data_IF_212538495448
#
_entry.id   IF_212538495448
#
_cell.length_a   1.000
_cell.length_b   1.000
_cell.length_c   1.000
_cell.angle_alpha   90.00
_cell.angle_beta   90.00
_cell.angle_gamma   90.00
#
_symmetry.space_group_name_H-M   'P 1'
#
loop_
_entity.id
_entity.type
_entity.pdbx_description
1 polymer ?
#
# COMPACT_ATOMS: atom_id res chain seq x y z
N UNK A 1 19.23 38.45 -7.05
CA UNK A 1 17.63 38.42 -5.79
C UNK A 1 18.15 37.67 -4.76
N UNK A 2 17.65 36.44 -5.02
CA UNK A 2 17.40 35.83 -3.72
C UNK A 2 18.22 34.84 -3.03
N UNK A 3 20.22 35.33 -3.47
CA UNK A 3 21.07 35.01 -2.91
C UNK A 3 21.44 36.01 -2.04
N UNK A 4 20.82 37.07 -2.01
CA UNK A 4 21.69 38.58 -0.65
C UNK A 4 19.99 38.36 0.36
N UNK A 5 19.06 37.79 0.15
CA UNK A 5 17.83 37.85 0.90
C UNK A 5 18.53 36.25 2.09
N UNK A 6 18.81 35.35 1.36
CA UNK A 6 18.86 33.64 2.08
C UNK A 6 20.17 33.84 2.97
N UNK A 7 21.21 34.95 2.55
CA UNK A 7 22.60 34.96 3.30
C UNK A 7 21.90 36.18 4.70
N UNK A 8 21.71 36.99 4.25
CA UNK A 8 20.62 37.64 5.16
C UNK A 8 19.76 36.93 6.35
N UNK A 9 19.19 36.28 5.56
CA UNK A 9 18.40 34.81 6.65
C UNK A 9 19.25 33.66 7.48
N UNK A 10 20.49 33.97 7.03
CA UNK A 10 21.70 32.66 7.92
C UNK A 10 21.87 33.70 9.05
N UNK A 11 22.42 34.48 9.09
CA UNK A 11 22.99 35.46 10.22
C UNK A 11 21.65 35.54 10.82
N UNK A 12 20.54 35.76 10.55
CA UNK A 12 19.29 35.65 12.26
C UNK A 12 18.80 34.55 12.21
N UNK A 13 19.00 33.36 11.63
CA UNK A 13 18.66 32.05 12.27
C UNK A 13 19.66 31.45 13.43
N UNK A 14 21.37 32.08 13.27
CA UNK A 14 21.77 31.95 14.46
C UNK A 14 21.85 32.74 15.80
N UNK A 15 21.31 33.92 15.63
CA UNK A 15 21.08 34.91 16.59
C UNK A 15 19.25 34.25 17.43
N UNK A 16 18.65 33.79 16.67
CA UNK A 16 17.74 33.15 16.61
C UNK A 16 17.99 32.21 17.91
N UNK A 17 19.08 31.10 17.66
CA UNK A 17 19.44 30.12 18.66
C UNK A 17 19.92 30.10 19.97
N UNK A 18 20.84 31.40 19.78
CA UNK A 18 21.65 32.09 21.08
C UNK A 18 20.62 33.02 21.82
N UNK A 19 20.15 33.57 21.77
CA UNK A 19 19.34 34.72 22.21
C UNK A 19 17.62 34.70 22.73
N UNK A 20 17.29 33.41 22.20
CA UNK A 20 15.49 33.09 21.76
C UNK A 20 14.63 34.40 21.07
N UNK A 21 13.50 33.55 20.56
CA UNK A 21 12.65 34.57 19.80
C UNK A 21 11.85 35.17 20.61
N UNK A 22 12.31 36.48 19.49
CA UNK A 22 11.16 37.70 19.96
C UNK A 22 9.75 37.44 19.92
N UNK A 23 8.38 37.79 20.61
CA UNK A 23 7.07 37.24 20.02
C UNK A 23 6.20 38.19 19.31
N UNK A 24 6.94 38.92 18.33
CA UNK A 24 6.57 40.23 17.57
C UNK A 24 5.71 39.20 16.61
N UNK A 25 5.06 39.65 15.69
CA UNK A 25 3.81 39.63 14.68
C UNK A 25 4.66 39.61 13.39
N UNK A 26 5.93 40.42 13.56
CA UNK A 26 6.86 40.56 12.05
C UNK A 26 7.63 39.08 11.98
N UNK A 27 8.23 38.50 13.30
CA UNK A 27 8.94 36.97 13.34
C UNK A 27 7.76 36.20 12.88
N UNK A 28 6.56 35.87 13.34
CA UNK A 28 5.61 34.96 12.75
C UNK A 28 5.82 34.88 11.21
N UNK A 29 5.28 36.22 10.56
CA UNK A 29 5.36 36.52 9.20
C UNK A 29 6.46 35.74 8.15
N UNK A 30 7.64 35.96 9.06
CA UNK A 30 8.94 35.82 8.08
C UNK A 30 8.97 34.44 8.44
N UNK A 31 9.22 33.65 9.63
CA UNK A 31 8.84 32.28 10.02
C UNK A 31 7.71 31.77 8.57
N UNK A 32 6.40 32.42 8.53
CA UNK A 32 6.04 31.42 7.54
C UNK A 32 6.48 31.59 5.94
N UNK A 33 7.41 32.72 5.53
CA UNK A 33 7.81 32.92 4.69
C UNK A 33 8.53 32.07 4.39
N UNK A 34 9.74 31.82 5.55
CA UNK A 34 10.90 30.67 5.58
C UNK A 34 10.15 29.19 5.16
N UNK A 35 9.54 29.37 5.89
CA UNK A 35 8.98 27.64 5.71
C UNK A 35 8.23 27.39 4.40
N UNK A 36 7.64 28.57 4.00
CA UNK A 36 6.74 28.36 2.58
C UNK A 36 7.81 28.98 1.24
N UNK A 37 9.10 29.05 1.49
CA UNK A 37 9.92 29.18 0.60
C UNK A 37 11.09 27.90 0.54
N UNK A 38 11.42 27.18 1.56
CA UNK A 38 11.77 26.08 1.56
C UNK A 38 10.81 24.80 1.69
N UNK A 39 9.63 24.95 1.43
CA UNK A 39 9.12 23.40 0.52
C UNK A 39 9.85 23.18 -0.62
N UNK A 40 10.37 21.89 -0.36
CA UNK A 40 10.54 21.58 -1.57
C UNK A 40 9.79 21.49 -2.96
N UNK A 41 9.92 21.83 -4.25
CA UNK A 41 9.49 21.97 -5.66
C UNK A 41 8.45 20.87 -5.86
N UNK A 42 7.16 20.58 -5.33
CA UNK A 42 6.34 19.61 -5.47
C UNK A 42 6.27 19.66 -7.25
N UNK A 43 6.64 18.64 -7.57
CA UNK A 43 6.26 18.64 -9.56
C UNK A 43 4.74 18.48 -9.60
N UNK A 44 3.97 19.49 -9.65
CA UNK A 44 2.46 19.29 -10.10
C UNK A 44 2.07 18.13 -10.98
N UNK A 45 1.79 17.27 -10.24
CA UNK A 45 1.13 16.20 -11.08
C UNK A 45 -0.34 16.74 -11.57
N UNK A 46 -0.84 16.24 -12.86
CA UNK A 46 -2.58 16.95 -12.84
C UNK A 46 -3.28 16.02 -11.72
N UNK A 47 -4.40 16.86 -11.20
CA UNK A 47 -5.06 16.55 -10.19
C UNK A 47 -5.61 15.42 -10.89
N UNK A 48 -5.84 13.99 -10.43
CA UNK A 48 -6.81 13.20 -10.48
C UNK A 48 -8.03 13.62 -10.75
N UNK A 49 -9.16 13.15 -11.31
CA UNK A 49 -10.61 13.76 -11.54
C UNK A 49 -11.07 13.36 -10.03
N UNK A 50 -11.98 14.22 -10.02
CA UNK A 50 -12.45 14.66 -8.64
C UNK A 50 -13.22 13.73 -7.84
N UNK A 51 -13.60 12.44 -8.53
CA UNK A 51 -14.41 11.55 -7.81
C UNK A 51 -13.03 9.96 -7.36
N UNK A 52 -11.68 10.58 -6.94
CA UNK A 52 -10.82 9.84 -7.42
C UNK A 52 -9.88 10.33 -5.36
N UNK A 53 -10.98 10.88 -4.61
CA UNK A 53 -10.53 11.10 -3.13
C UNK A 53 -11.19 10.23 -1.95
N UNK A 54 -10.23 8.86 -1.82
CA UNK A 54 -10.49 7.42 -1.18
C UNK A 54 -9.41 8.44 0.26
N UNK A 55 -9.92 8.63 1.39
CA UNK A 55 -9.28 9.13 2.09
C UNK A 55 -7.86 8.55 3.14
N UNK A 56 -6.26 8.51 3.14
CA UNK A 56 -5.22 8.10 3.52
C UNK A 56 -5.27 7.25 4.98
N UNK A 57 -7.01 8.05 5.68
CA UNK A 57 -7.38 7.43 6.79
C UNK A 57 -8.04 6.13 6.99
N UNK A 58 -8.77 6.02 5.64
CA UNK A 58 -9.49 4.79 5.75
C UNK A 58 -8.54 3.58 5.45
N UNK A 59 -7.55 3.53 4.39
CA UNK A 59 -6.70 2.59 3.87
C UNK A 59 -6.16 1.53 4.78
N UNK A 60 -5.87 2.31 6.03
CA UNK A 60 -4.87 1.56 6.72
C UNK A 60 -6.36 0.63 7.78
N UNK A 61 -7.02 1.08 7.72
CA UNK A 61 -8.25 0.69 8.63
C UNK A 61 -9.14 -0.58 7.88
N UNK A 62 -9.10 0.17 6.73
CA UNK A 62 -9.61 -0.85 5.64
C UNK A 62 -8.77 -2.32 5.70
N UNK A 63 -6.99 -2.48 4.98
CA UNK A 63 -6.33 -3.00 5.60
C UNK A 63 -6.41 -4.05 6.78
N UNK A 64 -6.54 -3.24 7.71
CA UNK A 64 -6.65 -3.62 9.21
C UNK A 64 -7.63 -4.90 9.09
N UNK A 65 -8.66 -4.59 8.44
CA UNK A 65 -10.22 -5.00 8.61
C UNK A 65 -10.60 -6.36 7.37
N UNK A 66 -9.41 -6.30 6.18
CA UNK A 66 -9.37 -7.09 5.48
C UNK A 66 -8.61 -8.13 6.16
N UNK A 67 -7.18 -8.07 6.56
CA UNK A 67 -6.54 -8.60 7.11
C UNK A 67 -7.41 -9.65 8.48
N UNK A 68 -8.15 -8.36 9.07
CA UNK A 68 -9.17 -9.67 10.32
C UNK A 68 -10.06 -10.51 9.76
N UNK A 69 -10.52 -9.64 8.59
CA UNK A 69 -11.78 -10.88 7.82
C UNK A 69 -11.15 -12.19 7.51
N UNK A 70 -9.92 -12.06 7.02
CA UNK A 70 -9.26 -13.06 6.38
C UNK A 70 -8.49 -14.11 7.27
N UNK A 71 -8.01 -13.24 8.47
CA UNK A 71 -8.01 -14.34 9.46
C UNK A 71 -9.34 -14.84 10.48
N UNK A 72 -10.12 -14.39 10.78
CA UNK A 72 -11.45 -14.84 11.25
C UNK A 72 -11.77 -15.96 9.99
N UNK A 73 -11.62 -15.62 8.63
CA UNK A 73 -11.93 -16.88 7.84
C UNK A 73 -11.35 -18.19 8.67
N UNK A 74 -9.84 -17.87 8.35
CA UNK A 74 -8.86 -18.90 8.80
C UNK A 74 -9.43 -19.59 10.36
N UNK A 75 -9.32 -19.28 11.53
CA UNK A 75 -10.23 -19.51 12.65
C UNK A 75 -11.84 -20.10 12.25
N UNK A 76 -12.64 -19.62 11.62
CA UNK A 76 -13.70 -20.65 11.28
C UNK A 76 -13.64 -22.03 10.48
N UNK A 77 -12.39 -21.96 9.99
CA UNK A 77 -11.95 -23.52 9.05
C UNK A 77 -11.30 -23.92 9.85
N UNK A 78 -10.82 -23.76 10.99
CA UNK A 78 -9.83 -24.86 12.14
C UNK A 78 -8.55 -24.65 11.47
N UNK A 79 -8.32 -23.46 10.33
CA UNK A 79 -6.73 -23.56 10.04
C UNK A 79 -5.68 -23.15 11.01
N UNK A 80 -6.26 -22.14 11.96
CA UNK A 80 -5.18 -21.44 12.88
C UNK A 80 -6.79 -21.14 14.39
N UNK A 81 -6.00 -21.35 15.25
CA UNK A 81 -6.92 -20.61 16.33
C UNK A 81 -7.11 -18.88 16.37
N UNK A 82 -7.88 -19.20 17.39
CA UNK A 82 -8.01 -17.41 17.53
C UNK A 82 -7.23 -16.91 18.74
N UNK A 83 -6.14 -17.13 19.24
CA UNK A 83 -4.89 -16.89 20.22
C UNK A 83 -3.75 -16.83 18.74
N UNK A 84 -3.78 -18.03 17.87
CA UNK A 84 -2.68 -17.73 17.36
C UNK A 84 -3.02 -16.49 16.03
N UNK A 85 -4.32 -15.95 15.72
CA UNK A 85 -4.60 -15.05 14.66
C UNK A 85 -4.53 -13.85 15.96
N UNK A 86 -4.73 -13.56 16.92
CA UNK A 86 -4.05 -12.83 17.82
C UNK A 86 -3.05 -12.33 18.11
N UNK A 87 -2.36 -13.08 18.11
CA UNK A 87 -0.98 -12.92 18.08
C UNK A 87 0.11 -12.28 16.69
N UNK A 88 -0.72 -13.06 15.53
CA UNK A 88 -0.12 -12.58 14.36
C UNK A 88 -0.66 -11.23 13.90
N UNK A 89 -2.01 -10.65 14.29
CA UNK A 89 -2.28 -9.18 14.11
C UNK A 89 -1.59 -8.22 15.01
N UNK A 90 -1.12 -8.66 16.21
CA UNK A 90 -0.34 -7.85 17.42
C UNK A 90 1.15 -7.95 16.54
N UNK A 91 1.60 -8.81 15.69
CA UNK A 91 2.94 -9.04 15.24
C UNK A 91 2.69 -7.95 13.73
N UNK A 92 1.50 -8.21 13.51
CA UNK A 92 1.46 -7.14 12.02
C UNK A 92 1.43 -5.29 12.22
N UNK A 93 0.97 -5.27 13.12
CA UNK A 93 0.88 -3.85 13.60
C UNK A 93 1.97 -3.09 13.91
N UNK A 94 3.37 -4.73 14.89
CA UNK A 94 4.13 -3.71 15.09
C UNK A 94 5.10 -3.63 14.00
N UNK A 95 4.77 -4.68 13.45
CA UNK A 95 5.73 -4.40 11.85
C UNK A 95 5.16 -2.90 11.45
N UNK A 96 4.15 -2.35 11.28
CA UNK A 96 3.62 -1.45 10.67
C UNK A 96 4.36 -0.46 11.49
N UNK A 97 4.24 -0.02 12.66
CA UNK A 97 4.73 0.86 13.30
C UNK A 97 6.13 1.30 13.34
N UNK A 98 6.87 0.19 12.63
CA UNK A 98 8.55 0.30 12.56
C UNK A 98 8.14 0.68 10.87
N UNK A 99 6.69 1.03 10.45
CA UNK A 99 6.97 1.51 8.41
C UNK A 99 7.42 0.48 8.01
N UNK A 100 7.22 -1.04 8.59
CA UNK A 100 7.43 -2.46 7.75
C UNK A 100 5.53 -2.74 7.36
N UNK A 101 5.41 -3.09 6.03
CA UNK A 101 4.15 -3.42 5.86
C UNK A 101 4.16 -4.80 5.29
N UNK A 102 3.38 -5.79 6.27
CA UNK A 102 3.41 -6.82 5.58
C UNK A 102 2.23 -7.59 5.82
N UNK A 103 1.93 -8.47 4.58
CA UNK A 103 0.44 -9.61 4.87
C UNK A 103 0.68 -10.52 5.91
N UNK A 104 -1.19 -10.47 6.35
CA UNK A 104 -1.61 -11.66 7.64
C UNK A 104 -1.32 -12.94 7.11
N UNK A 105 -1.60 -13.44 5.81
CA UNK A 105 -1.05 -14.62 5.33
C UNK A 105 0.40 -15.07 4.96
N UNK A 106 1.12 -13.46 5.21
CA UNK A 106 2.43 -14.30 5.13
C UNK A 106 3.19 -14.04 6.91
N UNK A 107 2.67 -13.21 7.87
CA UNK A 107 3.07 -13.57 9.02
C UNK A 107 2.70 -14.78 9.52
N UNK A 108 1.20 -15.45 9.22
CA UNK A 108 0.69 -16.67 9.77
C UNK A 108 1.36 -17.62 9.27
N UNK A 109 2.26 -17.51 7.99
CA UNK A 109 2.87 -18.64 7.33
C UNK A 109 4.54 -19.01 7.96
N UNK A 110 4.79 -17.67 8.05
CA UNK A 110 6.15 -17.87 8.91
C UNK A 110 6.51 -17.53 10.49
N UNK A 111 5.10 -17.30 10.97
CA UNK A 111 5.41 -18.06 12.48
C UNK A 111 4.50 -19.38 12.96
N UNK A 112 4.32 -20.10 11.46
CA UNK A 112 4.64 -21.57 11.50
C UNK A 112 3.26 -21.75 12.10
N UNK A 113 2.18 -21.11 12.19
CA UNK A 113 0.78 -21.53 12.02
C UNK A 113 -0.11 -22.14 11.12
N UNK A 114 -0.04 -22.08 10.11
CA UNK A 114 -0.36 -22.56 8.91
C UNK A 114 0.62 -22.40 7.89
N UNK A 115 0.87 -23.43 6.96
CA UNK A 115 1.40 -23.30 5.38
C UNK A 115 0.72 -22.87 4.50
N UNK A 116 1.36 -22.35 3.58
CA UNK A 116 1.06 -21.25 2.01
C UNK A 116 0.05 -22.00 1.25
N UNK A 117 0.13 -23.70 1.38
CA UNK A 117 -1.04 -24.64 0.84
C UNK A 117 -1.99 -24.73 1.41
N UNK A 118 -2.30 -24.65 3.13
CA UNK A 118 -3.37 -24.81 3.81
C UNK A 118 -4.26 -23.32 3.59
N UNK A 119 -3.16 -22.32 3.65
CA UNK A 119 -3.66 -20.82 3.69
C UNK A 119 -4.25 -20.55 2.07
N UNK A 120 -4.07 -21.09 1.05
CA UNK A 120 -4.86 -21.07 -0.28
C UNK A 120 -6.07 -21.66 -0.45
N UNK A 121 -5.69 -22.92 0.36
CA UNK A 121 -7.02 -23.66 0.37
C UNK A 121 -8.14 -23.12 1.08
N UNK A 122 -8.04 -22.59 1.99
CA UNK A 122 -9.07 -22.12 3.06
C UNK A 122 -9.29 -20.92 2.52
N UNK A 123 -8.83 -20.30 2.10
CA UNK A 123 -9.51 -18.77 1.26
C UNK A 123 -10.32 -19.01 -0.04
N UNK A 124 -9.73 -20.47 -0.19
CA UNK A 124 -10.34 -20.82 -2.18
C UNK A 124 -11.87 -20.94 -2.03
N UNK A 125 -11.78 -22.37 -1.01
CA UNK A 125 -13.17 -22.81 -0.18
C UNK A 125 -14.07 -21.56 0.17
N UNK A 126 -13.23 -20.78 0.67
CA UNK A 126 -14.33 -19.81 1.24
C UNK A 126 -14.65 -18.83 0.37
N UNK A 127 -13.93 -18.01 -0.61
CA UNK A 127 -14.24 -17.10 -1.72
C UNK A 127 -14.73 -17.68 -3.35
N UNK A 128 -14.86 -19.04 -2.97
CA UNK A 128 -14.84 -19.94 -4.66
C UNK A 128 -13.87 -19.44 -5.70
N UNK A 129 -12.87 -19.03 -5.30
CA UNK A 129 -11.82 -18.71 -5.97
C UNK A 129 -10.56 -19.87 -6.38
N UNK A 130 -10.01 -20.25 -7.67
CA UNK A 130 -9.35 -20.83 -8.07
C UNK A 130 -7.93 -20.45 -7.63
N UNK A 131 -6.52 -21.18 -7.40
CA UNK A 131 -5.70 -20.85 -7.06
C UNK A 131 -4.85 -21.13 -8.24
N UNK A 132 -3.82 -20.03 -8.58
CA UNK A 132 -2.99 -19.49 -9.60
C UNK A 132 -1.26 -19.78 -9.16
N UNK A 133 -0.73 -20.07 -10.01
CA UNK A 133 0.90 -19.85 -9.31
C UNK A 133 1.49 -18.96 -10.14
N UNK A 134 2.10 -18.25 -9.51
CA UNK A 134 2.98 -16.72 -9.64
C UNK A 134 4.66 -16.96 -10.03
N UNK A 135 5.41 -18.54 -9.99
CA UNK A 135 6.37 -18.50 -9.46
C UNK A 135 7.27 -18.28 -11.14
N UNK A 136 6.45 -18.67 -12.19
CA UNK A 136 6.95 -18.36 -13.76
C UNK A 136 6.41 -16.83 -14.55
N UNK A 137 5.32 -16.65 -13.45
CA UNK A 137 4.97 -15.12 -14.00
C UNK A 137 5.88 -14.13 -13.95
N UNK A 138 5.89 -13.01 -15.24
CA UNK A 138 6.20 -12.10 -15.85
C UNK A 138 5.19 -10.72 -15.56
N UNK A 139 5.25 -9.66 -14.67
CA UNK A 139 3.93 -8.71 -14.67
C UNK A 139 4.29 -8.03 -16.16
N UNK A 140 3.64 -7.42 -17.14
CA UNK A 140 3.80 -6.68 -17.84
C UNK A 140 3.44 -5.07 -17.65
N UNK A 141 4.13 -4.54 -18.39
CA UNK A 141 4.09 -3.25 -17.55
C UNK A 141 2.87 -2.30 -18.29
N UNK A 142 2.38 -3.14 -19.36
CA UNK A 142 0.64 -2.48 -20.02
C UNK A 142 -0.78 -3.14 -18.23
N UNK A 143 -0.29 -4.01 -18.53
CA UNK A 143 -0.96 -4.88 -17.77
C UNK A 143 -1.27 -4.10 -16.30
N UNK A 144 -0.29 -4.02 -15.45
CA UNK A 144 -0.02 -3.11 -14.66
C UNK A 144 0.05 -1.88 -14.07
N UNK A 145 -0.50 -1.41 -15.64
CA UNK A 145 -0.79 0.20 -15.65
C UNK A 145 -2.17 0.50 -15.75
N UNK A 146 -2.91 -0.51 -15.60
CA UNK A 146 -4.92 -0.20 -15.71
C UNK A 146 -4.68 -0.44 -14.21
N UNK A 147 -3.89 -0.42 -13.23
CA UNK A 147 -4.26 0.32 -11.73
C UNK A 147 -3.23 0.76 -11.08
N UNK A 148 -3.25 1.88 -9.95
CA UNK A 148 -2.22 2.45 -9.30
C UNK A 148 -1.67 1.62 -9.05
N UNK A 149 0.09 1.67 -9.01
CA UNK A 149 0.85 0.92 -8.38
C UNK A 149 0.59 0.85 -6.99
N UNK A 150 0.11 2.22 -6.24
CA UNK A 150 -0.03 2.25 -4.84
C UNK A 150 -1.60 1.33 -4.48
N UNK A 151 -1.97 1.26 -5.27
CA UNK A 151 -3.89 0.55 -4.92
C UNK A 151 -3.06 -1.39 -5.26
N UNK A 152 -2.16 -1.57 -6.35
CA UNK A 152 -1.77 -2.67 -6.44
C UNK A 152 -1.25 -3.28 -4.93
N UNK A 153 -0.11 -2.78 -4.47
CA UNK A 153 0.57 -3.02 -3.37
C UNK A 153 -0.53 -3.62 -2.16
N UNK A 154 -1.56 -2.19 -1.68
CA UNK A 154 -2.28 -1.85 -0.73
C UNK A 154 -3.55 -3.13 -0.44
N UNK A 155 -3.81 -3.36 -1.59
CA UNK A 155 -4.95 -4.24 -1.83
C UNK A 155 -4.25 -5.76 -2.33
N UNK A 156 -2.49 -5.91 -2.27
CA UNK A 156 -2.22 -7.31 -2.67
C UNK A 156 -2.86 -7.74 -3.84
N UNK A 157 -2.84 -7.53 -5.22
CA UNK A 157 -3.50 -7.41 -5.99
C UNK A 157 -2.37 -7.88 -7.20
N UNK A 158 -2.45 -8.43 -8.25
CA UNK A 158 -2.10 -8.30 -9.76
C UNK A 158 -2.91 -7.89 -10.69
N UNK A 159 -2.80 -7.44 -11.67
CA UNK A 159 -2.96 -7.98 -12.81
C UNK A 159 -2.30 -8.65 -14.01
N UNK A 160 -3.24 -9.98 -14.35
CA UNK A 160 -2.48 -11.14 -14.72
C UNK A 160 -2.78 -10.53 -16.80
N UNK A 161 -3.63 -10.18 -16.84
CA UNK A 161 -3.78 -10.25 -18.43
C UNK A 161 -4.94 -8.90 -18.43
N UNK A 162 -5.00 -8.43 -19.85
CA UNK A 162 -5.98 -7.93 -20.24
C UNK A 162 -6.14 -8.06 -21.80
N UNK A 163 -7.11 -8.56 -22.34
CA UNK A 163 -7.65 -8.70 -23.37
C UNK A 163 -8.65 -7.93 -24.15
N UNK A 164 -8.89 -6.77 -23.90
CA UNK A 164 -10.02 -5.99 -24.26
C UNK A 164 -11.16 -6.31 -23.40
N UNK A 165 -11.91 -7.60 -24.16
CA UNK A 165 -13.10 -8.13 -23.05
C UNK A 165 -13.12 -8.73 -21.84
N UNK A 166 -11.91 -8.93 -21.70
CA UNK A 166 -11.44 -9.98 -20.48
C UNK A 166 -10.73 -9.21 -19.75
N UNK A 167 -10.59 -8.94 -18.36
CA UNK A 167 -9.14 -8.94 -17.61
C UNK A 167 -8.82 -10.14 -16.46
N UNK A 168 -8.09 -10.50 -16.23
CA UNK A 168 -7.34 -11.47 -15.11
C UNK A 168 -6.37 -10.88 -13.95
N UNK A 169 -7.01 -10.93 -12.97
CA UNK A 169 -6.27 -10.43 -11.68
C UNK A 169 -5.91 -11.72 -10.79
N UNK A 170 -5.18 -11.31 -9.88
CA UNK A 170 -4.49 -12.54 -8.88
C UNK A 170 -4.43 -11.90 -7.51
N UNK A 171 -5.11 -12.02 -6.75
CA UNK A 171 -5.08 -11.59 -5.10
C UNK A 171 -4.28 -12.44 -4.11
N UNK A 172 -3.76 -11.97 -3.19
CA UNK A 172 -3.04 -12.85 -2.03
C UNK A 172 -3.79 -12.91 -0.83
N UNK A 173 -4.74 -11.58 -0.76
CA UNK A 173 -5.81 -11.50 0.36
C UNK A 173 -6.90 -10.89 -0.44
N UNK A 174 -8.39 -11.37 -0.32
CA UNK A 174 -9.76 -10.96 -1.28
C UNK A 174 -10.25 -10.29 -0.14
N UNK A 175 -10.75 -9.00 -0.52
CA UNK A 175 -11.55 -8.21 0.09
C UNK A 175 -12.84 -8.23 -0.72
N UNK A 176 -14.09 -8.76 0.10
CA UNK A 176 -15.09 -8.83 -1.01
C UNK A 176 -15.57 -6.97 -1.30
N UNK A 177 -15.42 -6.10 -0.65
CA UNK A 177 -15.60 -4.76 -1.18
C UNK A 177 -14.61 -3.88 -2.09
N UNK A 178 -13.30 -4.69 -1.96
CA UNK A 178 -12.47 -4.26 -3.34
C UNK A 178 -12.74 -5.23 -4.48
N UNK A 179 -12.88 -6.43 -4.45
CA UNK A 179 -13.93 -7.07 -5.44
C UNK A 179 -14.90 -6.61 -6.21
N UNK A 180 -15.91 -5.79 -5.33
CA UNK A 180 -16.63 -5.40 -5.99
C UNK A 180 -16.10 -3.99 -6.49
N UNK A 181 -15.36 -3.37 -6.06
CA UNK A 181 -15.17 -1.83 -6.35
C UNK A 181 -14.09 -2.08 -7.96
N UNK A 182 -13.78 -3.50 -7.69
CA UNK A 182 -12.80 -3.95 -9.34
C UNK A 182 -13.92 -3.86 -10.13
N UNK A 183 -15.18 -4.59 -9.86
CA UNK A 183 -16.19 -5.20 -11.05
C UNK A 183 -16.41 -3.97 -11.26
N UNK A 184 -16.97 -2.94 -10.79
CA UNK A 184 -17.57 -1.74 -10.96
C UNK A 184 -16.54 -0.86 -11.36
N UNK A 185 -15.26 -0.61 -11.84
CA UNK A 185 -14.17 0.05 -12.18
C UNK A 185 -13.77 -0.88 -13.52
N UNK A 186 -14.20 -1.71 -13.54
CA UNK A 186 -13.94 -2.45 -15.08
C UNK A 186 -15.69 -3.12 -15.34
N UNK A 187 -16.02 -2.54 -15.70
CA UNK A 187 -17.60 -2.69 -15.68
C UNK A 187 -17.76 -2.93 -17.58
N UNK A 188 -17.18 -1.84 -17.67
CA UNK A 188 -16.43 -1.96 -19.09
C UNK A 188 -16.09 -3.34 -19.87
N UNK A 189 -15.55 -4.33 -18.92
CA UNK A 189 -15.25 -5.48 -19.35
C UNK A 189 -16.47 -6.67 -18.96
N UNK A 190 -16.55 -7.45 -19.95
CA UNK A 190 -17.41 -8.58 -20.63
C UNK A 190 -17.50 -9.41 -19.39
N UNK A 191 -15.82 -9.68 -19.06
CA UNK A 191 -15.34 -10.92 -17.71
C UNK A 191 -14.50 -10.52 -17.08
N UNK A 192 -14.39 -10.84 -15.91
CA UNK A 192 -13.72 -10.04 -14.84
C UNK A 192 -13.39 -11.67 -14.18
N UNK A 193 -11.85 -11.86 -14.13
CA UNK A 193 -11.53 -12.74 -13.40
C UNK A 193 -10.60 -12.90 -12.15
N UNK A 194 -10.54 -13.60 -10.86
CA UNK A 194 -10.31 -13.56 -10.19
C UNK A 194 -9.99 -14.53 -9.56
N UNK A 195 -8.35 -14.44 -9.20
CA UNK A 195 -7.44 -15.72 -8.62
C UNK A 195 -6.69 -15.35 -7.38
N UNK A 196 -6.54 -16.51 -6.39
CA UNK A 196 -5.85 -16.56 -5.55
C UNK A 196 -4.54 -17.10 -5.82
N UNK A 197 -3.48 -16.19 -5.62
CA UNK A 197 -1.79 -16.14 -5.68
C UNK A 197 -1.58 -16.85 -3.89
N UNK A 198 -0.21 -16.93 -3.82
CA UNK A 198 0.52 -17.27 -3.06
C UNK A 198 1.15 -15.52 -2.46
N UNK A 199 1.01 -15.81 -1.29
CA UNK A 199 1.16 -13.66 -1.22
C UNK A 199 2.74 -13.97 -1.24
N UNK A 200 4.08 -15.13 -0.66
CA UNK A 200 4.52 -14.87 -1.41
C UNK A 200 5.24 -14.44 -2.95
N UNK A 201 4.61 -15.55 -3.86
CA UNK A 201 4.83 -15.23 -4.71
C UNK A 201 4.23 -14.07 -5.70
N UNK A 202 3.51 -13.32 -5.03
CA UNK A 202 3.16 -12.08 -5.27
C UNK A 202 3.52 -10.92 -4.89
N UNK A 203 3.98 -10.80 -3.65
CA UNK A 203 5.27 -10.14 -3.15
C UNK A 203 6.59 -10.08 -4.42
N UNK A 204 6.59 -11.17 -4.65
CA UNK A 204 8.10 -11.41 -5.25
C UNK A 204 7.54 -10.68 -6.47
N UNK A 205 6.81 -10.89 -7.29
CA UNK A 205 6.06 -10.12 -8.58
C UNK A 205 6.38 -8.46 -8.63
N UNK A 206 6.06 -7.91 -7.42
CA UNK A 206 6.28 -6.61 -6.72
C UNK A 206 7.51 -6.03 -6.90
N UNK A 207 8.59 -6.47 -6.58
CA UNK A 207 9.98 -6.67 -6.75
C UNK A 207 10.60 -6.51 -8.14
N UNK A 208 9.66 -7.30 -8.87
CA UNK A 208 10.46 -7.53 -10.26
C UNK A 208 10.04 -6.43 -11.22
N UNK A 209 8.73 -5.43 -10.70
CA UNK A 209 8.42 -4.04 -11.11
C UNK A 209 9.77 -2.78 -10.82
N UNK A 210 10.47 -2.35 -11.74
CA UNK A 210 11.37 -1.17 -11.05
C UNK A 210 10.22 -0.08 -11.09
N UNK A 211 10.34 0.03 -9.28
CA UNK A 211 9.82 1.39 -8.85
C UNK A 211 10.66 2.32 -10.07
N UNK A 212 10.04 3.51 -10.96
CA UNK A 212 11.11 4.03 -11.57
C UNK A 212 11.39 5.45 -10.40
N UNK A 213 10.85 5.31 -9.44
CA UNK A 213 11.29 6.19 -8.24
C UNK A 213 11.76 5.81 -6.49
N UNK A 214 12.01 4.07 -6.93
CA UNK A 214 12.59 3.17 -5.92
C UNK A 214 14.41 3.66 -5.21
N UNK A 215 14.52 4.58 -5.59
CA UNK A 215 15.74 5.13 -5.23
C UNK A 215 15.49 5.84 -3.52
N UNK A 216 16.37 4.70 -3.05
CA UNK A 216 16.78 4.27 -1.78
C UNK A 216 17.80 5.72 -1.58
N UNK A 217 17.28 6.60 -1.27
CA UNK A 217 18.29 8.19 -0.58
C UNK A 217 18.54 7.88 0.44
N UNK A 218 19.15 7.13 1.00
CA UNK A 218 19.58 7.32 2.46
C UNK A 218 21.22 5.86 2.42
N UNK A 219 21.94 6.41 1.87
CA UNK A 219 23.57 5.67 2.29
C UNK A 219 24.33 6.52 2.75
#
# INVERSE_FOLDING_TARGET
>A
MKNKILAAMKGWKKKWMEEGAPGSRVARRLLSLYQRMNRPLAFRRPKPPADFFFEYEDASRREAAAGYLTGKILVDLGVITPEQLAEAMKRQKQLQEWGKRKSLGILLVEMGYTTSQEYLDALSRYFKMPVISLLKFIPSPKAQGLLADRYVHHHRLLVLADHGSEVTMALAEPDPLILDDLKKAFKNKEKINFYLANPFELERCYGRHPDPFGVNFYR
#
